data_IF_625892502075
#
_entry.id   IF_625892502075
#
_cell.length_a   1.000
_cell.length_b   1.000
_cell.length_c   1.000
_cell.angle_alpha   90.00
_cell.angle_beta   90.00
_cell.angle_gamma   90.00
#
_symmetry.space_group_name_H-M   'P 1'
#
loop_
_entity.id
_entity.type
_entity.pdbx_description
1 polymer ?
#
# COMPACT_ATOMS: atom_id res chain seq x y z
N UNK A 1 5.72 -34.27 12.43
CA UNK A 1 6.07 -33.00 12.26
C UNK A 1 6.54 -32.52 14.20
N UNK A 2 7.71 -32.17 14.58
CA UNK A 2 8.20 -32.47 15.78
C UNK A 2 7.63 -31.10 16.38
N UNK A 3 7.82 -30.80 17.65
CA UNK A 3 7.12 -29.05 18.32
C UNK A 3 8.42 -28.48 17.95
N UNK A 4 9.82 -28.96 17.85
CA UNK A 4 10.63 -28.26 17.57
C UNK A 4 10.17 -26.98 16.35
N UNK A 5 10.18 -28.06 15.35
CA UNK A 5 9.52 -27.13 13.77
C UNK A 5 8.19 -26.07 14.28
N UNK A 6 7.82 -26.14 14.99
CA UNK A 6 6.80 -25.29 15.31
C UNK A 6 6.95 -23.84 16.04
N UNK A 7 7.94 -24.10 16.91
CA UNK A 7 8.66 -23.39 17.73
C UNK A 7 9.40 -22.31 16.82
N UNK A 8 10.24 -23.00 16.37
CA UNK A 8 10.84 -22.65 14.73
C UNK A 8 10.39 -21.37 14.01
N UNK A 9 9.16 -22.49 13.25
CA UNK A 9 8.63 -21.11 12.57
C UNK A 9 7.70 -20.11 12.92
N UNK A 10 7.27 -20.58 14.82
CA UNK A 10 6.63 -19.09 15.43
C UNK A 10 7.73 -18.39 15.30
N UNK A 11 8.66 -18.50 15.75
CA UNK A 11 9.98 -17.38 15.65
C UNK A 11 10.64 -17.10 14.74
N UNK A 12 10.48 -17.27 13.61
CA UNK A 12 10.96 -16.85 12.36
C UNK A 12 9.70 -15.82 11.99
N UNK A 13 8.18 -16.28 12.58
CA UNK A 13 7.34 -15.17 12.07
C UNK A 13 7.05 -14.07 13.48
N UNK A 14 7.71 -14.63 14.49
CA UNK A 14 7.82 -13.23 15.30
C UNK A 14 9.01 -12.33 15.38
N UNK A 15 10.40 -13.04 14.65
CA UNK A 15 11.55 -12.16 15.07
C UNK A 15 11.39 -11.26 13.23
N UNK A 16 10.64 -11.32 12.70
CA UNK A 16 10.80 -11.11 11.09
C UNK A 16 11.81 -10.02 10.00
N UNK A 17 11.93 -10.72 9.53
CA UNK A 17 13.99 -10.28 8.89
C UNK A 17 12.82 -10.01 7.22
N UNK A 18 11.84 -8.91 7.57
CA UNK A 18 11.34 -8.20 6.62
C UNK A 18 12.27 -7.32 5.96
N UNK A 19 12.35 -7.04 4.76
CA UNK A 19 12.97 -5.76 4.18
C UNK A 19 12.30 -4.78 4.68
N UNK A 20 13.03 -3.75 4.78
CA UNK A 20 11.86 -2.53 4.99
C UNK A 20 11.45 -1.28 4.48
N UNK A 21 10.36 -1.19 4.35
CA UNK A 21 9.73 -0.01 3.82
C UNK A 21 10.63 1.52 2.93
N UNK A 22 11.98 1.53 3.99
CA UNK A 22 12.63 2.31 3.86
C UNK A 22 13.61 1.62 2.38
N UNK A 23 13.86 0.48 2.18
CA UNK A 23 14.40 0.04 0.91
C UNK A 23 13.43 -0.05 -0.54
N UNK A 24 12.36 -0.09 -0.47
CA UNK A 24 11.21 0.72 -1.49
C UNK A 24 11.53 1.57 -2.30
N UNK A 25 11.61 2.70 -1.18
CA UNK A 25 11.84 4.22 -1.65
C UNK A 25 13.21 4.32 -3.00
N UNK A 26 13.96 3.47 -2.59
CA UNK A 26 15.03 3.31 -3.47
C UNK A 26 15.47 2.65 -4.56
N UNK A 27 14.31 1.79 -4.82
CA UNK A 27 14.31 0.63 -5.61
C UNK A 27 13.91 1.52 -7.25
N UNK A 28 15.03 1.46 -8.34
CA UNK A 28 14.98 2.27 -9.35
C UNK A 28 13.31 1.63 -10.44
N UNK A 29 12.67 2.75 -10.89
CA UNK A 29 11.54 2.34 -11.50
C UNK A 29 11.77 1.91 -12.82
N UNK A 30 11.65 0.54 -12.65
CA UNK A 30 11.55 -0.14 -13.71
C UNK A 30 9.85 -0.08 -14.56
N UNK A 31 10.27 0.27 -16.00
CA UNK A 31 9.19 0.59 -16.34
C UNK A 31 8.70 -0.85 -16.91
N UNK A 32 7.36 -1.19 -16.40
CA UNK A 32 6.36 -2.51 -16.88
C UNK A 32 6.61 -2.70 -17.83
N UNK A 33 6.26 -3.80 -17.96
CA UNK A 33 6.15 -4.70 -19.52
C UNK A 33 5.50 -4.27 -20.21
N UNK A 34 4.03 -2.76 -20.24
CA UNK A 34 3.30 -2.60 -20.99
C UNK A 34 3.16 -0.93 -20.93
N UNK A 35 3.53 -0.18 -21.34
CA UNK A 35 3.18 1.34 -21.23
C UNK A 35 1.74 1.55 -21.55
N UNK A 36 1.07 2.32 -21.02
CA UNK A 36 -0.31 3.03 -21.39
C UNK A 36 -0.38 3.72 -22.69
N UNK A 37 -0.74 3.21 -23.72
CA UNK A 37 -1.31 4.62 -24.39
C UNK A 37 -1.56 5.70 -24.04
N UNK A 38 -1.13 6.89 -24.13
CA UNK A 38 -0.96 8.06 -23.68
C UNK A 38 -2.40 9.01 -24.55
N UNK A 39 -2.95 8.50 -25.07
CA UNK A 39 -3.59 9.25 -26.32
C UNK A 39 -5.16 8.73 -25.79
N UNK A 40 -5.22 7.11 -25.39
CA UNK A 40 -6.51 6.99 -24.80
C UNK A 40 -6.89 7.47 -23.26
N UNK A 41 -7.63 8.19 -23.08
CA UNK A 41 -8.25 8.72 -21.75
C UNK A 41 -8.76 7.64 -20.75
N UNK A 42 -8.83 6.75 -21.08
CA UNK A 42 -9.50 5.71 -20.13
C UNK A 42 -8.54 4.97 -19.93
N UNK A 43 -7.57 4.55 -20.36
CA UNK A 43 -6.16 3.78 -20.22
C UNK A 43 -5.27 4.57 -18.68
N UNK A 44 -5.31 5.90 -19.41
CA UNK A 44 -5.08 7.14 -18.20
C UNK A 44 -5.66 7.05 -17.08
N UNK A 45 -7.20 7.55 -17.34
CA UNK A 45 -8.10 7.41 -15.66
C UNK A 45 -7.67 6.30 -15.37
N UNK A 46 -7.51 4.69 -15.67
CA UNK A 46 -7.05 3.68 -14.62
C UNK A 46 -6.11 3.70 -14.49
N UNK A 47 -5.21 4.30 -14.48
CA UNK A 47 -3.69 4.25 -14.01
C UNK A 47 -3.47 5.28 -12.82
N UNK A 48 -4.47 6.53 -13.14
CA UNK A 48 -4.80 7.32 -12.17
C UNK A 48 -5.36 7.11 -10.62
N UNK A 49 -6.28 6.48 -11.12
CA UNK A 49 -7.54 5.97 -10.23
C UNK A 49 -6.46 4.64 -9.78
N UNK A 50 -5.78 3.47 -10.09
CA UNK A 50 -4.87 2.87 -9.42
C UNK A 50 -4.08 3.47 -8.14
N UNK A 51 -3.04 4.25 -8.78
CA UNK A 51 -2.38 5.36 -8.09
C UNK A 51 -3.22 5.82 -6.79
N UNK A 52 -4.14 6.66 -7.36
CA UNK A 52 -5.10 7.38 -6.12
C UNK A 52 -5.27 6.43 -4.97
N UNK A 53 -6.06 5.25 -5.75
CA UNK A 53 -6.39 3.99 -4.69
C UNK A 53 -5.26 3.87 -3.72
N UNK A 54 -4.00 3.85 -4.28
CA UNK A 54 -2.71 3.00 -3.55
C UNK A 54 -2.66 4.20 -2.44
N UNK A 55 -2.63 5.56 -2.69
CA UNK A 55 -2.55 6.79 -1.98
C UNK A 55 -3.81 6.78 -1.41
N UNK A 56 -4.86 6.54 -1.21
CA UNK A 56 -5.95 6.23 0.24
C UNK A 56 -5.51 5.46 1.01
N UNK A 57 -5.43 4.17 0.08
CA UNK A 57 -4.87 3.11 1.66
C UNK A 57 -3.35 3.41 2.31
N UNK A 58 -2.46 4.09 1.79
CA UNK A 58 -1.08 4.46 2.58
C UNK A 58 -1.69 5.46 3.24
N UNK A 59 -2.56 6.42 2.92
CA UNK A 59 -2.96 7.74 3.66
C UNK A 59 -3.89 7.33 4.77
N UNK A 60 -4.63 6.46 4.46
CA UNK A 60 -6.06 5.87 6.13
C UNK A 60 -4.87 5.21 6.71
N UNK A 61 -3.74 4.19 6.38
CA UNK A 61 -2.90 3.54 7.32
C UNK A 61 -1.89 4.00 7.92
N UNK A 62 -2.01 5.88 7.81
CA UNK A 62 -0.90 6.60 8.81
C UNK A 62 -0.03 7.13 8.08
N UNK A 63 0.45 6.51 6.68
CA UNK A 63 1.78 6.83 5.95
C UNK A 63 1.49 8.45 6.05
N UNK A 64 2.90 9.19 5.66
CA UNK A 64 3.41 10.45 5.81
C UNK A 64 2.84 10.89 4.50
N UNK A 65 2.33 12.33 4.54
CA UNK A 65 1.93 12.69 3.09
C UNK A 65 3.27 13.01 1.89
N UNK A 66 4.14 13.05 2.26
CA UNK A 66 5.16 12.82 1.32
C UNK A 66 5.71 11.72 0.68
N UNK A 67 5.61 10.82 1.85
CA UNK A 67 5.65 9.50 1.40
C UNK A 67 4.36 8.66 0.41
N UNK A 68 3.77 9.31 0.80
CA UNK A 68 2.40 8.71 -0.11
C UNK A 68 2.72 9.63 -1.34
N UNK A 69 3.16 10.79 -1.68
CA UNK A 69 2.86 11.44 -2.66
C UNK A 69 3.84 10.80 -3.95
N UNK A 70 5.25 10.73 -3.10
CA UNK A 70 6.12 9.75 -3.86
C UNK A 70 5.68 8.60 -4.16
N UNK A 71 4.65 7.86 -3.44
CA UNK A 71 4.86 6.45 -3.81
C UNK A 71 3.36 6.13 -5.15
N UNK A 72 2.28 7.49 -5.19
CA UNK A 72 1.71 7.69 -5.90
C UNK A 72 2.19 7.68 -7.53
N UNK A 73 3.19 9.06 -7.44
CA UNK A 73 4.34 9.20 -8.47
C UNK A 73 5.27 8.43 -8.77
N UNK A 74 5.33 7.40 -7.89
CA UNK A 74 6.17 5.72 -8.02
C UNK A 74 5.32 5.31 -8.79
N UNK A 75 3.89 4.80 -8.67
CA UNK A 75 2.97 3.94 -9.47
C UNK A 75 2.49 4.47 -10.66
N UNK A 76 2.12 5.58 -10.13
CA UNK A 76 2.03 6.71 -12.08
C UNK A 76 3.20 6.27 -12.90
N UNK A 77 4.50 6.59 -12.59
CA UNK A 77 5.99 6.64 -13.38
C UNK A 77 5.78 5.37 -13.94
N UNK A 78 5.25 4.12 -13.01
CA UNK A 78 5.84 2.65 -13.48
C UNK A 78 4.61 2.67 -14.60
N UNK A 79 3.37 2.80 -14.21
CA UNK A 79 2.43 2.54 -15.78
C UNK A 79 2.59 3.27 -16.56
N UNK A 80 3.77 4.48 -16.64
CA UNK A 80 3.95 5.01 -17.88
C UNK A 80 3.39 6.49 -17.95
N UNK A 81 3.00 7.02 -16.86
CA UNK A 81 2.93 8.36 -16.56
C UNK A 81 4.09 8.60 -15.83
N UNK A 82 5.10 9.39 -16.55
CA UNK A 82 6.02 10.10 -15.39
C UNK A 82 6.08 11.14 -15.16
N UNK A 83 5.17 12.26 -15.74
CA UNK A 83 4.98 13.46 -15.77
C UNK A 83 3.27 13.49 -15.38
N UNK A 84 3.44 13.43 -14.08
CA UNK A 84 2.41 13.51 -12.83
C UNK A 84 2.61 14.30 -11.37
N UNK A 85 1.92 15.10 -11.28
CA UNK A 85 1.94 16.47 -10.88
C UNK A 85 0.91 15.82 -8.98
N UNK A 86 1.33 15.46 -8.06
CA UNK A 86 0.46 14.51 -7.26
C UNK A 86 0.88 15.79 -5.86
N UNK A 87 -0.11 16.68 -5.19
CA UNK A 87 -0.08 16.73 -3.56
C UNK A 87 -1.06 16.14 -2.60
N UNK A 88 -0.79 15.99 -2.28
CA UNK A 88 -1.17 15.62 -0.45
C UNK A 88 -1.41 16.59 0.36
N UNK A 89 -2.65 17.28 0.84
CA UNK A 89 -2.85 18.44 1.55
C UNK A 89 -3.95 17.58 3.10
N UNK A 90 -2.87 17.53 4.02
CA UNK A 90 -3.89 16.43 4.81
C UNK A 90 -4.63 15.30 4.60
N UNK A 91 -5.91 15.14 4.34
CA UNK A 91 -6.76 14.13 4.22
C UNK A 91 -6.93 14.08 2.56
N UNK A 92 -6.57 15.28 1.65
CA UNK A 92 -7.00 15.53 0.46
C UNK A 92 -6.06 14.83 -0.60
N UNK A 93 -6.02 14.17 -1.98
CA UNK A 93 -4.98 14.24 -2.49
C UNK A 93 -5.43 14.26 -4.11
N UNK A 94 -4.41 15.47 -4.62
CA UNK A 94 -4.64 15.62 -5.72
C UNK A 94 -3.73 15.38 -6.98
N UNK A 95 -4.27 15.00 -7.76
CA UNK A 95 -3.50 14.47 -8.67
C UNK A 95 -3.61 14.87 -10.06
N UNK A 96 -2.76 15.39 -10.94
CA UNK A 96 -2.38 15.59 -12.38
C UNK A 96 -2.10 15.25 -12.89
N UNK A 97 -2.44 14.31 -14.31
CA UNK A 97 -1.28 13.59 -15.19
C UNK A 97 -1.11 14.64 -16.42
N UNK A 98 -0.05 14.58 -17.16
CA UNK A 98 0.10 15.03 -18.37
C UNK A 98 0.27 14.49 -19.23
N UNK A 99 -1.10 14.24 -20.35
CA UNK A 99 -0.73 13.01 -21.67
C UNK A 99 0.03 13.50 -22.65
N UNK A 100 0.44 14.77 -22.52
CA UNK A 100 1.45 15.27 -24.01
C UNK A 100 1.18 16.63 -24.56
N UNK A 101 1.89 17.01 -25.57
CA UNK A 101 1.58 18.10 -26.48
C UNK A 101 0.31 18.03 -26.69
N UNK A 102 -0.93 19.10 -26.28
CA UNK A 102 -1.97 19.16 -27.22
C UNK A 102 -3.49 18.55 -26.64
N UNK A 103 -2.94 17.51 -25.66
CA UNK A 103 -4.00 16.99 -25.07
C UNK A 103 -3.91 17.51 -23.69
N UNK A 104 -5.59 17.37 -22.82
CA UNK A 104 -5.83 18.45 -21.92
C UNK A 104 -5.16 17.21 -20.53
N UNK A 105 -5.10 17.62 -19.79
CA UNK A 105 -4.47 16.87 -18.41
C UNK A 105 -5.79 16.31 -17.65
N UNK A 106 -5.30 15.28 -16.84
CA UNK A 106 -6.71 14.45 -16.03
C UNK A 106 -6.17 14.56 -14.39
N UNK A 107 -7.71 15.27 -14.04
CA UNK A 107 -7.25 15.77 -12.91
C UNK A 107 -8.09 14.93 -11.86
N UNK A 108 -7.47 14.53 -11.06
CA UNK A 108 -8.33 13.07 -9.77
C UNK A 108 -8.47 14.08 -8.56
N UNK A 109 -9.21 13.69 -7.78
CA UNK A 109 -9.19 14.52 -6.36
C UNK A 109 -9.90 13.11 -5.79
N UNK A 110 -9.18 13.17 -4.89
CA UNK A 110 -9.80 12.41 -3.61
C UNK A 110 -9.86 12.83 -2.12
N UNK A 111 -10.92 12.75 -1.18
CA UNK A 111 -11.05 13.15 0.25
C UNK A 111 -10.95 11.66 1.04
N UNK A 112 -9.54 11.66 1.54
CA UNK A 112 -9.87 10.34 2.48
C UNK A 112 -10.32 10.32 3.37
N UNK A 113 -10.80 9.08 3.86
CA UNK A 113 -12.13 9.24 4.97
C UNK A 113 -10.91 8.20 6.21
N UNK A 114 -9.97 8.86 7.02
CA UNK A 114 -9.42 7.94 8.01
C UNK A 114 -10.50 7.20 9.12
N UNK A 115 -10.35 6.13 8.84
CA UNK A 115 -11.36 4.99 9.43
C UNK A 115 -10.28 4.30 10.80
N UNK A 116 -9.00 4.15 10.59
CA UNK A 116 -8.26 3.23 11.61
C UNK A 116 -6.64 3.31 11.44
N UNK A 117 -5.94 3.21 11.99
CA UNK A 117 -4.04 2.65 11.41
C UNK A 117 -4.38 1.16 11.55
N UNK A 118 -4.11 0.75 10.40
CA UNK A 118 -4.34 -0.25 9.92
C UNK A 118 -2.68 -0.91 9.52
N UNK A 119 -1.80 -0.89 10.67
CA UNK A 119 -0.41 -1.65 9.60
C UNK A 119 -0.23 -2.58 9.14
N UNK A 120 -1.40 -3.73 9.14
CA UNK A 120 -1.59 -4.92 7.90
C UNK A 120 -1.44 -4.26 7.34
N UNK A 121 -2.65 -3.36 6.54
CA UNK A 121 -3.05 -3.27 5.39
C UNK A 121 -1.97 -2.26 4.68
N UNK A 122 -1.24 -1.53 5.20
CA UNK A 122 0.47 -1.14 4.98
C UNK A 122 1.28 -2.18 4.33
N UNK A 123 1.72 -3.26 4.97
CA UNK A 123 2.14 -4.05 4.78
C UNK A 123 2.15 -4.81 3.66
N UNK A 124 0.85 -4.94 3.65
CA UNK A 124 0.07 -5.70 2.06
C UNK A 124 0.69 -5.01 1.12
N UNK A 125 0.01 -3.71 0.59
CA UNK A 125 0.11 -2.49 0.11
C UNK A 125 1.66 -2.06 -0.40
N UNK A 126 2.25 -2.57 0.64
CA UNK A 126 3.92 -1.71 0.58
C UNK A 126 4.66 -3.04 -0.13
N UNK A 127 3.87 -4.39 -0.01
CA UNK A 127 4.42 -5.84 -0.64
C UNK A 127 4.28 -5.36 -2.04
N UNK A 128 2.86 -5.03 -2.38
CA UNK A 128 2.58 -4.90 -3.54
C UNK A 128 3.10 -3.81 -4.35
N UNK A 129 3.39 -3.21 -3.78
CA UNK A 129 4.20 -1.63 -4.32
C UNK A 129 5.98 -2.39 -4.86
N UNK A 130 6.20 -3.08 -4.02
CA UNK A 130 7.67 -3.75 -4.18
C UNK A 130 7.45 -4.98 -5.71
N UNK A 131 5.94 -5.68 -5.79
CA UNK A 131 5.79 -6.38 -7.06
C UNK A 131 5.58 -5.53 -7.94
N UNK A 132 4.90 -4.10 -7.99
CA UNK A 132 4.70 -3.23 -9.10
C UNK A 132 6.13 -3.04 -9.55
N UNK A 133 6.73 -2.33 -8.75
CA UNK A 133 8.05 -2.02 -8.88
C UNK A 133 9.48 -2.53 -9.86
N UNK A 134 9.22 -4.42 -9.29
CA UNK A 134 10.03 -4.97 -9.94
C UNK A 134 9.21 -5.61 -11.46
N UNK A 135 8.22 -4.71 -12.18
CA UNK A 135 8.06 -5.36 -13.11
C UNK A 135 6.43 -6.24 -13.29
N UNK A 136 6.36 -6.92 -12.23
CA UNK A 136 5.51 -8.50 -12.25
C UNK A 136 4.35 -7.98 -12.17
N UNK A 137 3.55 -7.07 -12.24
CA UNK A 137 2.30 -7.15 -12.37
C UNK A 137 1.36 -5.90 -13.42
N UNK A 138 1.14 -6.56 -14.43
CA UNK A 138 -0.02 -5.16 -15.04
C UNK A 138 -0.54 -4.46 -14.46
N UNK A 139 -1.35 -3.57 -15.12
CA UNK A 139 -2.56 -2.80 -15.04
C UNK A 139 -3.37 -3.50 -13.61
N UNK A 140 -4.26 -4.43 -14.83
CA UNK A 140 -5.52 -5.01 -14.52
C UNK A 140 -5.08 -5.99 -13.04
N UNK A 141 -4.03 -6.79 -13.17
CA UNK A 141 -4.03 -7.56 -11.86
C UNK A 141 -3.34 -6.63 -10.53
N UNK A 142 -2.65 -6.01 -10.91
CA UNK A 142 -2.56 -4.54 -9.53
C UNK A 142 -3.70 -4.14 -9.18
N UNK A 143 -4.57 -3.75 -9.75
CA UNK A 143 -5.70 -3.44 -9.31
C UNK A 143 -6.78 -4.42 -8.82
N UNK A 144 -6.88 -5.56 -9.02
CA UNK A 144 -7.75 -6.72 -8.68
C UNK A 144 -6.87 -7.19 -7.24
N UNK A 145 -5.47 -7.07 -7.38
CA UNK A 145 -4.54 -7.58 -5.73
C UNK A 145 -5.05 -6.25 -4.65
N UNK A 146 -5.49 -4.92 -5.38
CA UNK A 146 -5.59 -3.61 -4.68
C UNK A 146 -6.75 -3.79 -3.80
N UNK A 147 -7.88 -4.51 -4.94
CA UNK A 147 -9.17 -4.59 -4.10
C UNK A 147 -9.01 -5.82 -3.49
N UNK A 148 -8.73 -6.63 -3.49
CA UNK A 148 -8.38 -7.82 -2.38
C UNK A 148 -7.66 -7.59 -1.36
N UNK A 149 -6.63 -6.49 -0.98
CA UNK A 149 -6.11 -5.81 0.08
C UNK A 149 -7.18 -5.49 0.65
N UNK A 150 -8.11 -4.32 0.33
CA UNK A 150 -9.08 -2.94 0.62
C UNK A 150 -10.02 -4.07 1.16
N UNK A 151 -10.63 -5.17 0.81
CA UNK A 151 -11.49 -5.79 0.68
C UNK A 151 -10.84 -6.72 2.03
N UNK A 152 -10.07 -7.11 2.12
CA UNK A 152 -9.42 -8.65 3.40
C UNK A 152 -10.25 -7.84 4.71
N UNK A 153 -10.55 -8.52 5.53
CA UNK A 153 -11.17 -8.21 6.79
C UNK A 153 -9.52 -8.28 7.78
N UNK A 154 -9.57 -7.75 8.61
CA UNK A 154 -8.37 -7.57 9.77
C UNK A 154 -8.10 -8.79 10.28
N UNK A 155 -6.12 -9.46 10.28
CA UNK A 155 -5.98 -10.99 10.08
C UNK A 155 -6.36 -10.93 11.87
N UNK A 156 -5.56 -10.10 13.03
CA UNK A 156 -5.73 -10.18 14.33
C UNK A 156 -7.42 -9.99 14.37
N UNK A 157 -8.24 -11.64 14.76
CA UNK A 157 -9.35 -11.66 15.29
C UNK A 157 -9.22 -10.97 16.60
N UNK A 158 -10.40 -10.13 16.97
CA UNK A 158 -10.81 -9.29 18.38
C UNK A 158 -10.17 -10.32 19.61
N UNK A 159 -10.64 -11.46 19.00
CA UNK A 159 -10.11 -12.69 20.07
C UNK A 159 -8.99 -12.52 20.39
N UNK A 160 -7.62 -12.87 19.33
CA UNK A 160 -6.65 -12.67 20.05
C UNK A 160 -5.87 -11.56 20.66
N UNK A 161 -6.55 -10.42 20.30
CA UNK A 161 -6.22 -9.17 21.11
C UNK A 161 -6.91 -9.19 22.92
N UNK A 162 -8.10 -9.48 22.50
CA UNK A 162 -8.54 -9.87 24.23
C UNK A 162 -8.00 -10.89 25.12
N UNK A 163 -7.27 -11.63 24.47
CA UNK A 163 -6.75 -12.75 25.13
C UNK A 163 -5.26 -12.92 25.50
N UNK A 164 -4.57 -11.81 24.56
CA UNK A 164 -3.77 -10.82 25.53
C UNK A 164 -3.67 -10.05 26.78
N UNK A 165 -4.87 -9.21 26.37
CA UNK A 165 -5.04 -8.32 27.63
C UNK A 165 -5.14 -8.85 28.74
N UNK A 166 -6.23 -10.24 28.86
CA UNK A 166 -6.80 -11.10 29.74
C UNK A 166 -5.63 -11.75 30.23
N UNK A 167 -4.40 -12.17 29.39
CA UNK A 167 -3.16 -13.10 30.18
C UNK A 167 -2.18 -11.81 31.09
N UNK A 168 -2.41 -10.30 30.11
CA UNK A 168 -1.67 -9.22 30.87
C UNK A 168 -2.32 -9.07 32.21
N UNK A 169 -3.72 -8.70 32.32
CA UNK A 169 -4.42 -8.98 33.32
C UNK A 169 -4.19 -9.85 34.24
N UNK A 170 -4.24 -10.81 34.00
CA UNK A 170 -4.20 -12.40 34.83
C UNK A 170 -2.51 -12.75 35.68
N UNK A 171 -1.65 -12.22 34.66
CA UNK A 171 -0.58 -12.27 34.95
C UNK A 171 -0.18 -10.85 36.26
N UNK A 172 -0.53 -9.88 36.03
CA UNK A 172 -0.77 -8.37 36.93
C UNK A 172 -1.25 -9.19 38.21
N UNK A 173 -2.72 -9.94 37.96
CA UNK A 173 -3.59 -10.55 39.39
C UNK A 173 -2.48 -11.37 40.28
N UNK A 174 -1.99 -11.88 39.21
CA UNK A 174 -0.68 -13.14 40.16
C UNK A 174 0.26 -12.94 40.65
N UNK A 175 1.18 -11.77 40.48
CA UNK A 175 2.04 -10.55 40.54
C UNK A 175 1.67 -10.23 41.87
N UNK A 176 0.21 -9.62 42.31
CA UNK A 176 -0.17 -8.77 43.46
C UNK A 176 -0.88 -9.66 44.73
N UNK A 177 -1.40 -11.08 44.29
CA UNK A 177 -2.20 -11.44 44.87
C UNK A 177 -3.48 -11.98 44.80
#
# INVERSE_FOLDING_TARGET
MTLRDRVAAARRRILGDRPSTADTAGLPVIVPAQPVDLSDERAVTEVVELAMNVGEVLLDSGTGAIDTSKQIAFVAATYGLPDCAVDVTYNAIHVSARRGPGLPPTNYMRTVKYRSLDYTRLEQVDTLLRQIGRGHLGLKPARAALDHIVAADHPYSRKVALSGWALMAAAVTLMLG
#
